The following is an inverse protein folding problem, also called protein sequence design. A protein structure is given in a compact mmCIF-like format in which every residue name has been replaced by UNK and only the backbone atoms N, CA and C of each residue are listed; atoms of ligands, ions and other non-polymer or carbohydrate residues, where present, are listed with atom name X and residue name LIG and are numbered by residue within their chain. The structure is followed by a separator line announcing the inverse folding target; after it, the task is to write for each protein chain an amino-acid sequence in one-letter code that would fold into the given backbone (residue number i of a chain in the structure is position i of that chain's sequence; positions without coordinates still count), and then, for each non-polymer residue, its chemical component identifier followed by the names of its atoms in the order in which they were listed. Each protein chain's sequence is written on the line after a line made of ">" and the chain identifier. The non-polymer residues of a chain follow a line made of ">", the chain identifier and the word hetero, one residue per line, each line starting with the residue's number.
data_IF_201858994153
#
_entry.id   IF_201858994153
#
_cell.length_a   1.000
_cell.length_b   1.000
_cell.length_c   1.000
_cell.angle_alpha   90.00
_cell.angle_beta   90.00
_cell.angle_gamma   90.00
#
_symmetry.space_group_name_H-M   'P 1'
#
loop_
_entity.id
_entity.type
_entity.pdbx_description
1 polymer ?
#
# COMPACT_ATOMS: atom_id res chain seq x y z
N UNK A 1 -15.68 -12.34 -14.43
CA UNK A 1 -15.34 -10.65 -14.25
C UNK A 1 -15.08 -10.13 -15.51
N UNK A 2 -15.62 -8.67 -15.22
CA UNK A 2 -15.93 -7.34 -16.40
C UNK A 2 -14.06 -7.22 -16.07
N UNK A 3 -13.39 -6.62 -17.68
CA UNK A 3 -12.19 -6.32 -17.54
C UNK A 3 -11.92 -5.34 -16.64
N UNK A 4 -12.54 -4.67 -16.81
CA UNK A 4 -12.37 -3.21 -15.57
C UNK A 4 -12.41 -4.06 -14.30
N UNK A 5 -13.17 -4.85 -13.87
CA UNK A 5 -12.74 -5.36 -12.22
C UNK A 5 -11.27 -6.23 -12.67
N UNK A 6 -11.09 -6.67 -13.57
CA UNK A 6 -9.84 -7.84 -13.52
C UNK A 6 -8.79 -6.71 -13.32
N UNK A 7 -8.65 -5.49 -14.27
CA UNK A 7 -7.45 -4.79 -14.08
C UNK A 7 -7.31 -4.01 -12.79
N UNK A 8 -8.25 -3.61 -11.74
CA UNK A 8 -8.18 -3.31 -11.01
C UNK A 8 -7.19 -4.05 -10.13
N UNK A 9 -7.64 -5.39 -9.90
CA UNK A 9 -7.25 -6.45 -8.96
C UNK A 9 -5.68 -6.71 -9.64
N UNK A 10 -5.95 -6.62 -10.88
CA UNK A 10 -4.06 -6.61 -11.83
C UNK A 10 -3.07 -5.95 -11.22
N UNK A 11 -3.74 -4.41 -11.57
CA UNK A 11 -3.13 -3.01 -11.49
C UNK A 11 -2.80 -3.22 -9.36
N UNK A 12 -3.57 -3.41 -8.95
CA UNK A 12 -2.61 -3.52 -7.26
C UNK A 12 -2.50 -4.51 -6.78
N UNK A 13 -2.33 -5.68 -7.34
CA UNK A 13 -1.11 -6.59 -6.66
C UNK A 13 -0.01 -6.54 -7.60
N UNK A 14 -0.23 -5.97 -8.69
CA UNK A 14 1.65 -5.73 -10.05
C UNK A 14 2.13 -4.71 -8.56
N UNK A 15 1.69 -3.73 -8.39
CA UNK A 15 2.11 -2.56 -7.60
C UNK A 15 2.51 -2.95 -6.13
N UNK A 16 1.97 -4.08 -5.54
CA UNK A 16 2.31 -4.84 -3.97
C UNK A 16 3.28 -5.65 -4.71
N UNK A 17 3.17 -6.51 -5.31
CA UNK A 17 4.58 -7.69 -5.32
C UNK A 17 5.79 -6.58 -6.21
N UNK A 18 5.97 -5.60 -6.88
CA UNK A 18 6.60 -5.17 -7.13
C UNK A 18 7.56 -4.32 -6.61
N UNK A 19 7.08 -3.10 -5.63
CA UNK A 19 7.26 -2.29 -4.47
C UNK A 19 7.76 -3.50 -3.44
N UNK A 20 6.80 -4.65 -3.05
CA UNK A 20 7.23 -5.58 -1.92
C UNK A 20 8.54 -6.26 -2.25
N UNK A 21 8.40 -6.57 -3.70
CA UNK A 21 9.75 -7.12 -3.71
C UNK A 21 10.95 -6.25 -3.66
N UNK A 22 10.88 -5.37 -4.13
CA UNK A 22 12.35 -4.25 -4.08
C UNK A 22 12.59 -4.14 -2.23
N UNK A 23 11.60 -3.85 -1.56
CA UNK A 23 11.60 -3.95 -0.36
C UNK A 23 13.20 -4.73 0.50
N UNK A 24 13.45 -5.91 0.06
CA UNK A 24 14.61 -6.85 0.20
C UNK A 24 15.95 -6.46 -0.63
N UNK A 25 15.92 -4.96 -1.18
CA UNK A 25 16.62 -4.07 -1.23
C UNK A 25 17.75 -3.02 -0.59
N UNK A 26 18.75 -3.17 0.08
CA UNK A 26 19.36 -1.70 0.57
C UNK A 26 18.88 -0.66 -0.21
N UNK A 27 18.16 -0.02 -1.36
CA UNK A 27 18.12 0.75 -2.11
C UNK A 27 16.92 1.14 -1.50
N UNK A 28 15.76 0.50 -1.09
CA UNK A 28 14.34 0.51 -1.45
C UNK A 28 14.61 0.75 0.49
N UNK A 29 15.50 0.17 1.06
CA UNK A 29 15.00 -0.06 2.49
C UNK A 29 15.72 1.67 3.16
N UNK A 30 16.85 2.00 2.62
CA UNK A 30 16.33 3.27 2.65
C UNK A 30 15.49 4.77 2.25
N UNK A 31 15.06 4.31 0.84
CA UNK A 31 13.60 5.08 0.52
C UNK A 31 13.09 5.31 1.63
N UNK A 32 12.35 3.93 2.30
CA UNK A 32 11.08 3.67 2.76
C UNK A 32 11.30 4.72 4.25
N UNK A 33 13.09 4.97 4.83
CA UNK A 33 13.05 5.60 6.11
C UNK A 33 12.77 6.91 6.07
N UNK A 34 12.47 7.79 5.03
CA UNK A 34 11.93 9.04 5.03
C UNK A 34 11.14 9.65 6.10
N UNK A 35 10.10 8.54 5.16
CA UNK A 35 8.49 8.67 5.41
C UNK A 35 8.32 7.81 7.28
N UNK A 36 8.33 6.60 6.95
CA UNK A 36 8.49 5.61 7.80
C UNK A 36 8.89 6.00 9.91
N UNK A 37 10.25 6.39 9.10
CA UNK A 37 10.76 6.61 10.82
C UNK A 37 9.79 8.15 11.61
N UNK A 38 9.10 8.94 10.71
CA UNK A 38 8.85 9.53 11.07
C UNK A 38 7.54 9.96 11.79
N UNK A 39 6.56 8.39 11.29
CA UNK A 39 5.33 7.74 11.66
C UNK A 39 5.24 7.07 13.20
N UNK A 40 4.56 7.57 14.37
CA UNK A 40 4.03 6.93 15.08
C UNK A 40 3.90 5.27 14.64
N UNK A 41 3.31 4.81 13.62
CA UNK A 41 2.56 3.66 13.19
C UNK A 41 3.80 2.60 12.91
N UNK A 42 5.25 3.60 12.45
CA UNK A 42 6.38 2.73 11.73
C UNK A 42 7.58 2.34 12.78
N UNK A 43 7.56 4.01 13.16
CA UNK A 43 8.95 3.96 13.58
C UNK A 43 9.17 3.43 14.75
N UNK A 44 8.65 2.65 15.82
CA UNK A 44 8.50 1.42 16.96
C UNK A 44 9.38 0.25 16.37
N UNK A 45 9.26 0.14 15.30
CA UNK A 45 10.03 -0.78 14.66
C UNK A 45 11.60 -0.86 14.69
N UNK A 46 11.79 0.37 14.07
CA UNK A 46 13.25 0.50 13.63
C UNK A 46 14.47 0.01 15.15
N UNK A 47 13.95 0.55 15.99
CA UNK A 47 15.23 -0.23 17.18
C UNK A 47 15.11 -1.32 17.81
N UNK A 48 14.02 -2.20 17.07
CA UNK A 48 14.36 -3.57 17.21
C UNK A 48 14.42 -4.50 16.34
N UNK A 49 14.29 -3.83 14.69
CA UNK A 49 14.41 -4.87 13.75
C UNK A 49 15.96 -3.94 12.77
N UNK A 50 15.93 -3.05 12.55
CA UNK A 50 16.87 -1.84 12.04
C UNK A 50 16.18 -1.87 10.88
N UNK A 51 17.18 -0.90 10.02
CA UNK A 51 16.53 -0.41 8.98
C UNK A 51 16.24 -1.40 7.94
N UNK A 52 16.80 -2.54 7.33
CA UNK A 52 17.03 -3.77 6.93
C UNK A 52 15.74 -4.47 7.13
N UNK A 53 15.33 -4.73 8.23
CA UNK A 53 14.45 -6.02 9.11
C UNK A 53 13.49 -5.57 8.76
N UNK A 54 13.37 -4.25 8.86
CA UNK A 54 11.62 -2.80 8.88
C UNK A 54 11.45 -3.39 7.54
N UNK A 55 12.27 -2.89 6.37
CA UNK A 55 12.14 -3.10 5.45
C UNK A 55 11.47 -4.60 4.75
N UNK A 56 12.40 -5.49 5.09
CA UNK A 56 12.08 -6.54 5.25
C UNK A 56 10.68 -7.49 5.55
N UNK A 57 10.21 -6.69 7.18
CA UNK A 57 9.01 -7.51 7.05
C UNK A 57 7.49 -6.64 6.14
N UNK A 58 7.66 -5.21 5.86
CA UNK A 58 7.30 -4.79 5.00
C UNK A 58 7.04 -5.09 3.39
N UNK A 59 8.00 -5.52 2.90
CA UNK A 59 8.04 -6.43 1.75
C UNK A 59 7.13 -7.62 1.75
N UNK A 60 7.60 -8.63 3.33
CA UNK A 60 6.87 -10.00 3.31
C UNK A 60 5.36 -9.36 3.37
N UNK A 61 4.86 -8.64 3.84
CA UNK A 61 3.34 -7.97 4.07
C UNK A 61 3.09 -7.41 2.87
N UNK A 62 3.64 -6.79 1.87
CA UNK A 62 3.17 -6.40 0.74
C UNK A 62 3.39 -7.19 -0.50
N UNK A 63 4.09 -8.16 -0.01
CA UNK A 63 4.11 -9.31 -1.16
C UNK A 63 3.09 -10.65 -1.15
N UNK A 64 3.12 -10.62 0.04
CA UNK A 64 1.56 -11.32 0.51
C UNK A 64 0.09 -10.87 -0.11
N UNK A 65 0.28 -9.43 0.34
CA UNK A 65 -0.91 -8.93 -0.12
C UNK A 65 -1.09 -8.54 -1.46
N UNK A 66 -0.12 -8.64 -2.44
CA UNK A 66 -0.62 -9.02 -4.22
C UNK A 66 -0.91 -10.33 -4.07
N UNK A 67 -0.14 -11.22 -3.87
CA UNK A 67 -0.57 -12.74 -3.59
C UNK A 67 -2.15 -12.66 -3.58
N UNK A 68 -3.00 -12.91 -2.07
CA UNK A 68 -3.41 -12.47 -1.75
C UNK A 68 -4.91 -11.87 -3.10
N UNK A 69 -4.46 -10.53 -3.35
CA UNK A 69 -5.14 -9.93 -4.58
C UNK A 69 -5.38 -10.57 -5.84
N UNK A 70 -4.11 -11.64 -6.26
CA UNK A 70 -4.44 -12.11 -7.32
C UNK A 70 -5.03 -13.46 -6.88
N UNK A 71 -5.30 -14.00 -5.87
CA UNK A 71 -6.29 -15.05 -5.90
C UNK A 71 -8.00 -15.17 -6.23
N UNK A 72 -8.01 -13.96 -6.37
CA UNK A 72 -9.56 -13.22 -6.76
C UNK A 72 -9.95 -14.39 -7.65
N UNK A 73 -9.43 -15.51 -8.37
CA UNK A 73 -9.70 -16.19 -9.54
C UNK A 73 -10.48 -17.47 -8.71
N UNK A 74 -9.60 -17.41 -7.51
CA UNK A 74 -9.68 -18.73 -7.33
C UNK A 74 -10.50 -19.02 -5.91
N UNK A 75 -10.36 -17.39 -5.18
CA UNK A 75 -11.55 -17.48 -3.73
C UNK A 75 -11.88 -16.16 -3.75
N UNK A 76 -13.16 -15.52 -3.81
CA UNK A 76 -13.31 -14.13 -3.19
C UNK A 76 -13.08 -13.95 -1.73
N UNK A 77 -12.94 -15.10 -0.84
CA UNK A 77 -12.54 -15.23 0.45
C UNK A 77 -11.04 -14.93 0.64
N UNK A 78 -10.29 -15.36 0.05
CA UNK A 78 -8.65 -15.25 0.17
C UNK A 78 -8.21 -13.63 -0.22
N UNK A 79 -9.20 -13.05 -1.60
CA UNK A 79 -8.66 -11.78 -1.92
C UNK A 79 -9.17 -10.72 -1.62
N UNK A 80 -10.39 -10.97 -0.28
CA UNK A 80 -11.19 -9.73 0.36
C UNK A 80 -10.10 -9.76 1.71
N UNK A 81 -9.52 -10.48 2.31
CA UNK A 81 -8.05 -10.52 2.91
C UNK A 81 -7.19 -9.73 2.50
N UNK A 82 -6.84 -9.59 0.99
CA UNK A 82 -5.76 -8.67 0.29
C UNK A 82 -5.90 -7.64 0.20
N UNK A 83 -7.47 -7.53 0.06
CA UNK A 83 -8.09 -5.90 -0.35
C UNK A 83 -8.01 -5.53 1.84
N UNK A 84 -8.28 -5.84 2.09
CA UNK A 84 -8.13 -5.43 3.68
C UNK A 84 -6.77 -5.21 3.83
N UNK A 85 -5.97 -5.89 3.73
CA UNK A 85 -4.30 -5.25 4.00
C UNK A 85 -4.18 -4.46 2.92
N UNK A 86 -4.39 -4.60 2.45
CA UNK A 86 -3.90 -2.97 1.18
C UNK A 86 -4.65 -1.61 2.01
N UNK A 87 -6.06 -1.78 2.09
CA UNK A 87 -7.04 -0.54 2.93
C UNK A 87 -5.59 0.07 3.87
N UNK A 88 -4.77 -1.28 4.74
CA UNK A 88 -4.41 -1.50 6.14
C UNK A 88 -2.80 0.00 5.54
N UNK A 89 -2.40 -0.54 4.32
CA UNK A 89 -1.06 -0.03 3.61
C UNK A 89 -1.57 1.22 3.58
N UNK A 90 -2.72 1.45 2.44
CA UNK A 90 -2.78 3.19 1.89
C UNK A 90 -2.86 4.21 3.05
N UNK A 91 -3.75 3.24 4.32
CA UNK A 91 -4.14 4.01 5.30
C UNK A 91 -2.75 4.81 5.98
N UNK A 92 -2.04 3.71 5.95
CA UNK A 92 -0.87 4.08 6.83
C UNK A 92 0.31 5.13 6.02
N UNK A 93 0.39 4.68 4.96
CA UNK A 93 1.15 5.89 3.79
C UNK A 93 0.22 6.76 3.77
N UNK A 94 -0.74 6.92 3.75
CA UNK A 94 -1.59 8.28 3.78
C UNK A 94 -1.39 8.98 5.03
N UNK A 95 -1.11 8.80 6.05
CA UNK A 95 -0.50 8.83 7.63
C UNK A 95 0.36 9.86 7.71
N UNK A 96 1.12 9.54 6.55
CA UNK A 96 2.43 9.98 6.12
C UNK A 96 2.43 11.81 5.78
N UNK A 97 1.40 11.72 4.80
CA UNK A 97 1.05 13.42 4.34
C UNK A 97 1.48 13.99 6.03
N UNK A 98 0.81 13.69 6.86
CA UNK A 98 0.73 14.20 8.23
C UNK A 98 2.10 14.24 8.85
N UNK A 99 2.68 13.27 9.16
CA UNK A 99 3.75 12.73 10.13
C UNK A 99 5.27 13.16 9.59
N UNK A 100 5.34 12.92 7.72
CA UNK A 100 6.69 13.07 7.03
C UNK A 100 6.87 14.31 6.77
N UNK A 101 8.04 15.32 7.06
CA UNK A 101 8.76 16.67 6.71
C UNK A 101 8.87 17.16 5.30
N UNK A 102 8.53 17.87 4.69
CA UNK A 102 9.08 17.82 3.13
C UNK A 102 7.56 17.78 2.28
N UNK A 103 6.80 17.37 2.92
CA UNK A 103 5.52 16.96 2.33
C UNK A 103 4.98 18.45 1.89
N UNK A 104 4.71 19.98 2.21
CA UNK A 104 5.05 20.89 1.46
C UNK A 104 5.97 21.28 0.77
N UNK A 105 5.70 21.51 0.00
CA UNK A 105 6.61 22.65 -0.95
C UNK A 105 7.15 23.92 -0.43
N UNK A 106 7.88 24.46 0.36
CA UNK A 106 8.64 25.22 0.91
C UNK A 106 8.93 26.52 -0.62
N UNK A 107 9.04 26.21 -2.02
CA UNK A 107 8.94 27.66 -2.52
C UNK A 107 7.56 28.33 -2.93
N UNK A 108 6.54 27.35 -2.70
CA UNK A 108 5.08 27.51 -3.00
C UNK A 108 4.07 27.75 -2.04
N UNK A 109 4.98 27.92 -0.60
CA UNK A 109 4.83 28.22 0.84
C UNK A 109 4.44 27.36 1.64
N UNK A 110 4.84 26.19 1.05
CA UNK A 110 4.68 25.25 2.33
C UNK A 110 3.02 24.21 2.03
N UNK A 111 2.69 23.49 3.11
CA UNK A 111 1.75 22.76 2.99
C UNK A 111 0.20 23.50 3.00
N UNK A 112 -0.63 23.48 1.98
CA UNK A 112 -0.92 22.54 1.58
C UNK A 112 -0.66 22.03 -0.31
N UNK A 113 0.64 22.90 -0.57
CA UNK A 113 1.17 23.15 -1.58
C UNK A 113 2.00 21.71 -1.66
N UNK A 114 2.00 20.48 -2.63
CA UNK A 114 2.49 19.55 -2.56
C UNK A 114 4.11 19.62 -3.19
N UNK A 115 4.95 19.25 -2.73
CA UNK A 115 6.33 18.71 -3.24
C UNK A 115 6.24 17.76 -3.61
N UNK A 116 7.02 17.79 -5.02
CA UNK A 116 6.97 17.05 -6.41
C UNK A 116 7.54 15.37 -5.69
N UNK A 117 8.37 15.42 -5.08
CA UNK A 117 9.29 13.94 -4.47
C UNK A 117 8.61 13.09 -3.76
N UNK A 118 7.72 14.21 -2.20
CA UNK A 118 6.90 13.62 -1.39
C UNK A 118 5.28 13.47 -0.93
N UNK A 119 5.18 14.95 -1.11
CA UNK A 119 3.85 15.05 -1.21
C UNK A 119 2.77 14.47 -2.64
N UNK A 120 3.51 14.54 -3.73
CA UNK A 120 2.62 14.27 -4.76
C UNK A 120 2.85 12.81 -4.78
N UNK A 121 3.79 11.92 -4.66
CA UNK A 121 4.02 10.37 -4.54
C UNK A 121 2.92 10.03 -2.93
N UNK A 122 2.47 10.71 -2.38
CA UNK A 122 1.63 10.19 -1.55
C UNK A 122 0.45 10.54 -1.99
N UNK A 123 0.39 11.52 -2.25
CA UNK A 123 -1.40 11.75 -2.91
C UNK A 123 -1.83 10.86 -4.02
N UNK A 124 -0.80 10.20 -4.80
CA UNK A 124 -1.58 9.62 -5.20
C UNK A 124 -2.29 8.31 -4.46
N UNK A 125 -1.86 7.57 -3.19
CA UNK A 125 -2.40 6.63 -2.51
C UNK A 125 -3.67 6.98 -1.69
N UNK A 126 -3.98 8.02 -2.22
CA UNK A 126 -5.69 8.24 -2.12
C UNK A 126 -6.83 7.24 -3.08
N UNK A 127 -6.26 7.47 -4.46
CA UNK A 127 -6.83 6.30 -5.55
C UNK A 127 -6.84 5.34 -5.29
N UNK A 128 -5.02 4.84 -4.86
CA UNK A 128 -5.77 3.37 -4.56
C UNK A 128 -6.17 3.00 -3.02
N UNK A 129 -6.19 3.98 -2.04
CA UNK A 129 -6.96 3.26 -0.95
C UNK A 129 -8.45 3.35 -1.81
N UNK A 130 -8.83 3.96 -2.87
CA UNK A 130 -10.34 3.97 -2.65
C UNK A 130 -10.54 2.51 -3.76
N UNK A 131 -10.02 2.13 -4.95
CA UNK A 131 -9.16 1.06 -5.53
C UNK A 131 -9.19 -0.24 -4.62
N UNK A 132 -8.53 -0.04 -3.45
CA UNK A 132 -8.52 -0.83 -2.31
C UNK A 132 -10.23 -1.52 -1.42
N UNK A 133 -10.74 -0.41 -1.41
CA UNK A 133 -11.79 -0.53 -0.48
C UNK A 133 -12.31 -0.95 -2.06
N UNK A 134 -12.63 -0.71 -3.03
CA UNK A 134 -13.56 -1.15 -4.36
C UNK A 134 -13.61 -2.58 -4.00
N UNK A 135 -12.24 -3.25 -4.67
CA UNK A 135 -12.14 -4.89 -4.86
C UNK A 135 -11.97 -5.03 -3.60
N UNK A 136 -12.29 -4.47 -2.30
CA UNK A 136 -12.50 -5.81 -1.34
C UNK A 136 -14.15 -5.92 -0.81
N UNK A 137 -14.69 -4.71 -1.10
CA UNK A 137 -15.73 -4.97 -1.06
C UNK A 137 -16.95 -5.53 -2.60
N UNK A 138 -15.99 -5.91 -3.48
CA UNK A 138 -16.63 -6.36 -4.90
C UNK A 138 -16.20 -8.10 -4.01
N UNK A 139 -15.66 -8.25 -3.41
CA UNK A 139 -14.53 -10.05 -3.06
C UNK A 139 -15.60 -10.20 -1.86
N UNK A 140 -15.95 -9.20 -1.18
CA UNK A 140 -16.97 -9.64 0.02
C UNK A 140 -18.54 -9.89 -0.51
N UNK A 141 -18.84 -9.25 -1.86
CA UNK A 141 -20.18 -9.10 -2.23
C UNK A 141 -20.38 -11.09 -2.63
N UNK A 142 -19.14 -10.87 -3.94
CA UNK A 142 -18.64 -12.39 -4.30
C UNK A 142 -18.89 -13.41 -3.45
N UNK A 143 -18.29 -13.15 -1.95
CA UNK A 143 -18.38 -14.10 -1.39
C UNK A 143 -20.08 -14.56 -0.61
N UNK A 144 -20.43 -13.40 -0.68
CA UNK A 144 -22.09 -14.07 -0.11
C UNK A 144 -23.57 -14.20 -1.23
N UNK A 145 -22.79 -14.38 -2.48
CA UNK A 145 -23.89 -14.78 -3.60
C UNK A 145 -23.19 -16.22 -4.28
N UNK A 146 -22.51 -16.69 -3.45
CA UNK A 146 -22.21 -17.93 -4.05
C UNK A 146 -21.11 -18.18 -5.48
N UNK A 147 -20.85 -17.33 -5.74
CA UNK A 147 -20.37 -17.08 -7.39
C UNK A 147 -18.80 -17.05 -6.93
N UNK A 148 -18.77 -18.37 -7.11
CA UNK A 148 -17.31 -18.87 -6.98
C UNK A 148 -16.30 -18.81 -8.38
N UNK A 149 -16.20 -17.40 -8.78
CA UNK A 149 -15.37 -16.85 -10.09
C UNK A 149 -16.10 -17.65 -11.35
#
# INVERSE_FOLDING_TARGET
>A
MAIGLASLYVSLAGIFLWVGGMKFTAYEAQAILVFSQNSPVTSWLYPLFGIQGVSNILGVYEVATGLLLLSRIVSPRLSSVGGIMSIITYLVTLSFLFTTPGVGAQPAGGFPALSAEIGQFLAKDMALLAISLFVTGESLQAKKTGLDA
#
